data_IF_384019315522
#
_entry.id   IF_384019315522
#
_cell.length_a   1.000
_cell.length_b   1.000
_cell.length_c   1.000
_cell.angle_alpha   90.00
_cell.angle_beta   90.00
_cell.angle_gamma   90.00
#
_symmetry.space_group_name_H-M   'P 1'
#
loop_
_entity.id
_entity.type
_entity.pdbx_description
1 polymer ?
#
# COMPACT_ATOMS: atom_id res chain seq x y z
N UNK A 1 2.66 -11.36 10.31
CA UNK A 1 3.55 -10.99 9.44
C UNK A 1 2.43 -10.22 7.99
N UNK A 2 2.10 -9.28 7.55
CA UNK A 2 1.74 -9.26 6.47
C UNK A 2 1.91 -8.77 4.98
N UNK A 3 1.19 -9.15 4.12
CA UNK A 3 1.74 -8.80 2.88
C UNK A 3 1.56 -7.40 2.42
N UNK A 4 0.47 -6.55 3.29
CA UNK A 4 -0.31 -5.26 3.40
C UNK A 4 0.59 -4.09 3.89
N UNK A 5 0.77 -3.39 3.04
CA UNK A 5 1.46 -2.02 3.90
C UNK A 5 0.39 -0.89 3.29
N UNK A 6 0.03 0.13 4.07
CA UNK A 6 -0.49 1.34 4.05
C UNK A 6 -0.15 2.33 3.69
N UNK A 7 0.11 3.22 3.11
CA UNK A 7 1.03 4.33 3.21
C UNK A 7 0.53 5.76 2.87
N UNK A 8 0.70 6.51 3.72
CA UNK A 8 0.31 8.50 3.03
C UNK A 8 1.18 8.63 2.14
N UNK A 9 0.75 8.27 0.77
CA UNK A 9 1.96 8.60 -0.64
C UNK A 9 0.74 8.10 -1.42
N UNK A 10 0.51 8.94 -2.70
CA UNK A 10 0.10 8.54 -4.11
C UNK A 10 0.71 7.75 -4.67
N UNK A 11 0.05 6.64 -5.71
CA UNK A 11 -0.35 5.70 -6.01
C UNK A 11 1.53 5.72 -6.82
N UNK A 12 1.09 6.59 -7.30
CA UNK A 12 2.78 7.20 -8.65
C UNK A 12 3.69 6.68 -7.76
N UNK A 13 3.61 8.01 -6.25
CA UNK A 13 4.83 7.61 -5.41
C UNK A 13 5.63 6.44 -4.96
N UNK A 14 4.29 5.61 -3.99
CA UNK A 14 4.01 4.48 -3.82
C UNK A 14 4.47 3.22 -4.82
N UNK A 15 4.48 3.40 -6.17
CA UNK A 15 4.91 2.49 -7.11
C UNK A 15 6.43 2.84 -7.52
N UNK A 16 6.89 4.20 -7.74
CA UNK A 16 8.49 4.48 -7.52
C UNK A 16 8.82 3.98 -6.68
N UNK A 17 8.64 3.98 -5.57
CA UNK A 17 9.34 3.48 -4.12
C UNK A 17 9.61 2.17 -4.21
N UNK A 18 8.67 1.29 -4.35
CA UNK A 18 8.53 -0.14 -4.67
C UNK A 18 9.58 -0.45 -5.87
N UNK A 19 9.43 -0.10 -6.96
CA UNK A 19 10.24 -0.24 -8.41
C UNK A 19 12.01 -0.05 -7.79
N UNK A 20 11.83 1.25 -7.40
CA UNK A 20 13.62 1.22 -6.64
C UNK A 20 14.13 0.75 -6.25
N UNK A 21 13.36 -0.60 -5.23
CA UNK A 21 13.63 -1.18 -4.46
C UNK A 21 13.46 -2.98 -4.91
N UNK A 22 13.26 -3.10 -6.06
CA UNK A 22 12.87 -4.65 -6.64
C UNK A 22 11.82 -4.73 -6.00
N UNK A 23 10.92 -4.03 -4.81
CA UNK A 23 9.74 -4.77 -4.62
C UNK A 23 8.43 -5.06 -4.96
N UNK A 24 8.79 -6.49 -6.01
CA UNK A 24 7.31 -7.13 -6.50
C UNK A 24 5.84 -6.56 -5.77
N UNK A 25 4.92 -6.22 -6.72
CA UNK A 25 3.48 -5.73 -6.79
C UNK A 25 2.70 -6.53 -6.71
N UNK A 26 1.93 -7.16 -5.92
CA UNK A 26 0.67 -8.33 -6.14
C UNK A 26 -0.54 -7.40 -6.48
N UNK A 27 -0.86 -6.33 -5.87
CA UNK A 27 -1.59 -5.58 -6.14
C UNK A 27 -1.74 -4.10 -5.37
N UNK A 28 -2.21 -3.05 -6.11
CA UNK A 28 -2.32 -1.57 -5.80
C UNK A 28 -3.30 -0.93 -5.76
N UNK A 29 -3.73 0.14 -4.66
CA UNK A 29 -4.85 0.64 -4.67
C UNK A 29 -5.45 1.95 -3.99
N UNK A 30 -5.59 3.23 -4.51
CA UNK A 30 -5.74 4.17 -3.77
C UNK A 30 -7.04 3.94 -2.57
N UNK A 31 -6.48 4.98 -1.63
CA UNK A 31 -8.17 3.94 -0.66
C UNK A 31 -8.48 5.70 -0.42
N UNK A 32 -9.82 5.21 -0.09
CA UNK A 32 -10.86 6.61 -0.06
C UNK A 32 -10.50 7.33 1.25
N UNK A 33 -9.84 6.74 2.66
CA UNK A 33 -9.55 7.94 3.49
C UNK A 33 -7.92 8.76 3.42
N UNK A 34 -7.52 8.34 1.87
CA UNK A 34 -6.31 9.13 1.23
C UNK A 34 -4.79 8.10 1.95
N UNK A 35 -4.09 8.40 0.81
CA UNK A 35 -3.12 7.39 0.82
C UNK A 35 -3.36 6.68 -0.28
N UNK A 36 -2.29 5.19 -0.40
CA UNK A 36 -2.23 4.13 -1.22
C UNK A 36 -1.96 2.52 -0.21
N UNK A 37 -3.02 1.85 -0.62
CA UNK A 37 -3.01 0.54 -0.42
C UNK A 37 -1.90 -0.68 -0.85
N UNK A 38 -0.65 -1.09 -0.54
CA UNK A 38 -0.28 -1.98 -1.57
C UNK A 38 0.08 -3.30 -0.64
N UNK A 39 -0.03 -4.32 -1.93
CA UNK A 39 0.02 -5.37 -1.30
C UNK A 39 1.60 -5.86 -1.91
N UNK A 40 2.52 -6.90 -1.47
CA UNK A 40 3.72 -7.22 -2.08
C UNK A 40 3.74 -8.71 -2.04
N UNK A 41 4.63 -9.18 -2.88
CA UNK A 41 4.67 -10.88 -2.94
C UNK A 41 5.03 -11.39 -2.00
N UNK A 42 5.64 -10.77 -1.40
CA UNK A 42 6.01 -11.35 0.17
C UNK A 42 6.44 -10.41 1.38
N UNK A 43 6.79 -11.11 2.51
CA UNK A 43 6.65 -10.40 3.57
C UNK A 43 7.86 -9.22 4.28
N UNK A 44 9.24 -10.11 3.40
CA UNK A 44 10.53 -9.48 3.04
C UNK A 44 10.46 -8.07 2.79
N UNK A 45 9.91 -8.14 1.44
CA UNK A 45 9.63 -6.80 0.85
C UNK A 45 8.71 -5.69 1.37
N UNK A 46 7.96 -6.14 2.36
CA UNK A 46 6.70 -5.82 3.07
C UNK A 46 7.75 -5.06 4.39
N UNK A 47 8.61 -5.66 4.66
CA UNK A 47 9.56 -5.13 5.90
C UNK A 47 10.73 -4.27 5.50
N UNK A 48 10.83 -4.81 4.59
CA UNK A 48 11.80 -3.48 3.93
C UNK A 48 11.30 -2.23 3.38
N UNK A 49 9.84 -2.49 3.15
CA UNK A 49 9.04 -1.22 2.70
C UNK A 49 8.24 -0.11 3.77
N UNK A 50 8.47 -1.05 4.52
CA UNK A 50 7.97 -0.65 5.90
C UNK A 50 8.87 0.43 6.55
N UNK A 51 10.31 -0.24 6.50
CA UNK A 51 11.72 0.60 7.00
C UNK A 51 11.58 2.36 5.91
N UNK A 52 11.30 1.84 4.82
CA UNK A 52 11.61 2.90 3.72
C UNK A 52 10.59 3.76 3.81
N UNK A 53 8.97 3.41 4.10
CA UNK A 53 7.91 4.52 3.80
C UNK A 53 7.90 5.36 5.35
N UNK A 54 8.90 4.55 6.30
CA UNK A 54 9.07 5.22 7.63
C UNK A 54 7.49 5.87 8.37
N UNK A 55 7.84 6.97 8.43
CA UNK A 55 6.75 8.06 9.06
C UNK A 55 4.99 8.17 8.11
N UNK A 56 5.35 8.00 6.96
CA UNK A 56 4.56 7.38 5.92
C UNK A 56 3.33 6.28 6.28
N UNK A 57 3.70 5.06 6.86
CA UNK A 57 3.08 4.13 7.15
C UNK A 57 1.70 4.12 8.29
N UNK A 58 0.63 3.96 7.50
CA UNK A 58 -0.68 4.14 8.00
C UNK A 58 -0.90 3.04 9.26
N UNK A 59 -0.72 3.22 10.70
CA UNK A 59 -0.90 2.18 11.47
C UNK A 59 -2.36 1.74 12.12
N UNK A 60 -2.65 2.83 11.46
CA UNK A 60 -4.76 3.03 12.03
C UNK A 60 -5.63 1.62 10.77
N UNK A 61 -6.72 1.95 11.04
CA UNK A 61 -7.69 1.68 9.97
C UNK A 61 -7.60 2.40 9.26
N UNK A 62 -7.73 2.10 8.14
CA UNK A 62 -7.67 2.14 6.87
C UNK A 62 -9.20 1.84 5.66
N UNK A 63 -10.43 2.83 4.58
CA UNK A 63 -10.87 2.68 4.05
C UNK A 63 -10.96 2.24 2.83
N UNK A 64 -10.90 1.38 2.63
CA UNK A 64 -10.68 0.68 0.67
C UNK A 64 -12.37 1.45 0.15
N UNK A 65 -11.71 1.54 -1.15
CA UNK A 65 -12.09 2.01 -2.03
C UNK A 65 -13.45 0.43 -2.75
N UNK A 66 -14.66 0.54 -2.40
CA UNK A 66 -15.58 -0.90 -3.07
C UNK A 66 -15.27 -0.79 -4.18
N UNK A 67 -15.33 -2.42 -4.55
CA UNK A 67 -15.07 -2.59 -6.16
C UNK A 67 -16.47 -3.30 -6.30
N UNK A 68 -17.79 -3.11 -5.61
CA UNK A 68 -19.14 -3.32 -5.84
C UNK A 68 -19.61 -2.15 -5.43
N UNK A 69 -20.26 -0.75 -6.25
CA UNK A 69 -21.32 -0.41 -5.64
C UNK A 69 -22.03 -1.18 -5.55
N UNK A 70 -22.76 -1.89 -4.80
CA UNK A 70 -24.70 -2.29 -4.69
C UNK A 70 -25.37 -0.54 -5.32
N UNK A 71 -25.95 -0.58 -6.63
CA UNK A 71 -27.15 0.71 -6.25
C UNK A 71 -28.36 0.53 -5.26
N UNK A 72 -28.58 0.72 -4.19
CA UNK A 72 -29.97 0.80 -3.66
C UNK A 72 -30.86 1.54 -4.72
#
# INVERSE_FOLDING_TARGET
>A
MSRVLNVRATEAETLAACHKRGAIISAIETLASGGTRVVLMNTDATETMRVAFGGKVIAGPVTRTPLRKWAR
#
